data_IF_883443483090
#
_entry.id   IF_883443483090
#
_cell.length_a   1.000
_cell.length_b   1.000
_cell.length_c   1.000
_cell.angle_alpha   90.00
_cell.angle_beta   90.00
_cell.angle_gamma   90.00
#
_symmetry.space_group_name_H-M   'P 1'
#
loop_
_entity.id
_entity.type
_entity.pdbx_description
1 polymer ?
#
# COMPACT_ATOMS: atom_id res chain seq x y z
N UNK A 1 -44.69 -42.39 31.35
CA UNK A 1 -43.72 -43.00 31.24
C UNK A 1 -42.84 -43.03 29.99
N UNK A 2 -41.85 -42.20 29.87
CA UNK A 2 -40.72 -42.45 29.45
C UNK A 2 -40.91 -42.46 27.49
N UNK A 3 -40.82 -41.67 26.62
CA UNK A 3 -39.37 -40.93 26.01
C UNK A 3 -38.77 -41.86 25.04
N UNK A 4 -38.73 -41.73 23.97
CA UNK A 4 -37.56 -41.75 22.82
C UNK A 4 -38.29 -40.98 21.77
N UNK A 5 -36.96 -39.91 21.20
CA UNK A 5 -36.90 -39.08 20.05
C UNK A 5 -35.93 -39.74 19.18
N UNK A 6 -36.48 -39.16 17.61
CA UNK A 6 -35.57 -39.39 16.88
C UNK A 6 -36.16 -38.07 16.00
N UNK A 7 -34.80 -37.17 16.07
CA UNK A 7 -34.86 -35.88 15.03
C UNK A 7 -34.20 -36.34 13.75
N UNK A 8 -34.79 -36.29 12.39
CA UNK A 8 -34.14 -36.29 11.60
C UNK A 8 -34.19 -35.13 10.81
N UNK A 9 -33.07 -34.24 10.88
CA UNK A 9 -32.50 -32.73 10.43
C UNK A 9 -32.76 -33.15 8.89
N UNK A 10 -33.61 -32.75 7.97
CA UNK A 10 -33.39 -32.83 6.29
C UNK A 10 -32.70 -31.21 6.31
N UNK A 11 -31.39 -31.50 6.03
CA UNK A 11 -30.69 -30.13 5.13
C UNK A 11 -31.11 -29.98 4.10
N UNK A 12 -31.66 -28.75 3.77
CA UNK A 12 -31.70 -28.36 2.77
C UNK A 12 -30.76 -27.49 2.05
N UNK A 13 -30.23 -28.36 0.79
CA UNK A 13 -29.48 -27.97 -0.25
C UNK A 13 -30.16 -26.74 -0.91
N UNK A 14 -29.82 -24.95 -1.01
CA UNK A 14 -30.00 -24.00 -1.49
C UNK A 14 -28.99 -24.38 -2.64
N UNK A 15 -30.28 -24.99 -3.67
CA UNK A 15 -29.64 -24.68 -5.31
C UNK A 15 -29.53 -22.94 -5.52
N UNK A 16 -28.63 -22.16 -5.27
CA UNK A 16 -28.86 -21.04 -6.38
C UNK A 16 -28.89 -21.21 -7.54
N UNK A 17 -29.66 -20.86 -8.13
CA UNK A 17 -29.67 -21.27 -9.65
C UNK A 17 -29.80 -19.46 -9.91
N UNK A 18 -28.56 -18.98 -10.97
CA UNK A 18 -28.76 -17.27 -11.01
C UNK A 18 -29.29 -17.36 -12.49
N UNK A 19 -30.31 -16.43 -11.97
CA UNK A 19 -31.40 -16.00 -12.94
C UNK A 19 -31.16 -15.43 -13.63
N UNK A 20 -31.05 -15.34 -15.43
CA UNK A 20 -30.48 -14.45 -15.86
C UNK A 20 -31.67 -13.60 -16.33
N UNK A 21 -31.48 -12.30 -16.07
CA UNK A 21 -33.23 -11.48 -16.40
C UNK A 21 -33.40 -11.55 -18.15
N UNK A 22 -34.21 -12.25 -19.03
CA UNK A 22 -34.53 -12.13 -20.14
C UNK A 22 -35.58 -11.10 -20.78
N UNK A 23 -35.21 -9.95 -21.70
CA UNK A 23 -36.21 -9.80 -22.20
C UNK A 23 -36.50 -9.91 -23.66
N UNK A 24 -37.50 -9.57 -24.94
CA UNK A 24 -37.61 -10.05 -25.62
C UNK A 24 -37.93 -8.49 -26.67
N UNK A 25 -37.27 -8.68 -27.64
CA UNK A 25 -36.88 -7.13 -28.89
C UNK A 25 -37.60 -8.01 -30.36
N UNK A 26 -38.67 -7.19 -30.16
CA UNK A 26 -38.79 -7.12 -31.81
C UNK A 26 -38.37 -6.80 -32.94
N UNK A 27 -37.53 -6.91 -33.90
CA UNK A 27 -36.64 -6.60 -35.27
C UNK A 27 -37.53 -5.99 -35.74
N UNK A 28 -36.87 -4.50 -36.22
CA UNK A 28 -37.26 -3.38 -36.89
C UNK A 28 -37.11 -3.62 -37.89
N UNK A 29 -37.71 -2.55 -39.28
CA UNK A 29 -37.19 -2.65 -40.73
C UNK A 29 -35.82 -2.05 -40.75
N UNK A 30 -34.89 -2.71 -41.06
CA UNK A 30 -33.20 -1.85 -41.00
C UNK A 30 -32.47 -2.33 -40.13
N UNK A 31 -33.01 -2.75 -38.73
CA UNK A 31 -31.95 -3.48 -37.98
C UNK A 31 -31.07 -4.58 -38.28
N UNK A 32 -30.02 -4.39 -37.90
CA UNK A 32 -29.04 -5.60 -37.51
C UNK A 32 -28.88 -6.27 -36.28
N UNK A 33 -28.44 -7.44 -36.38
CA UNK A 33 -28.22 -7.90 -35.11
C UNK A 33 -27.49 -7.52 -33.99
N UNK A 34 -26.33 -6.75 -34.76
CA UNK A 34 -25.67 -6.00 -33.91
C UNK A 34 -26.14 -4.72 -33.43
N UNK A 35 -27.08 -3.96 -33.84
CA UNK A 35 -27.12 -2.84 -33.76
C UNK A 35 -28.11 -3.12 -32.70
N UNK A 36 -29.13 -3.81 -32.01
CA UNK A 36 -29.67 -4.71 -31.60
C UNK A 36 -28.82 -5.03 -30.02
N UNK A 37 -27.46 -5.50 -30.24
CA UNK A 37 -27.10 -6.00 -29.58
C UNK A 37 -26.48 -4.84 -28.42
N UNK A 38 -26.23 -4.09 -29.70
CA UNK A 38 -25.70 -2.80 -28.98
C UNK A 38 -26.72 -1.50 -27.79
N UNK A 39 -27.65 -1.68 -28.36
CA UNK A 39 -29.09 -1.54 -27.85
C UNK A 39 -29.49 -1.99 -26.59
N UNK A 40 -29.02 -3.12 -26.29
CA UNK A 40 -29.69 -3.84 -25.08
C UNK A 40 -27.88 -3.96 -24.53
N UNK A 41 -26.88 -3.26 -24.54
CA UNK A 41 -25.66 -3.54 -24.11
C UNK A 41 -25.38 -4.98 -23.75
N UNK A 42 -25.66 -6.11 -24.89
CA UNK A 42 -25.24 -7.24 -25.07
C UNK A 42 -24.16 -7.57 -25.82
N UNK A 43 -23.95 -8.90 -26.56
CA UNK A 43 -23.34 -9.29 -27.26
C UNK A 43 -24.08 -9.98 -28.73
N UNK A 44 -24.10 -10.01 -29.62
CA UNK A 44 -24.49 -10.37 -30.68
C UNK A 44 -24.57 -11.56 -30.98
N UNK A 45 -23.20 -12.55 -30.36
CA UNK A 45 -23.08 -13.74 -29.94
C UNK A 45 -24.01 -14.06 -28.96
N UNK A 46 -24.00 -13.27 -28.06
CA UNK A 46 -25.27 -13.89 -26.94
C UNK A 46 -26.43 -14.15 -27.63
N UNK A 47 -27.00 -12.96 -28.15
CA UNK A 47 -28.19 -13.05 -28.93
C UNK A 47 -28.60 -14.35 -30.11
N UNK A 48 -27.23 -14.58 -30.35
CA UNK A 48 -27.36 -15.31 -31.65
C UNK A 48 -27.90 -17.02 -30.21
N UNK A 49 -26.86 -17.32 -29.05
CA UNK A 49 -26.69 -18.17 -28.63
C UNK A 49 -28.60 -18.23 -28.12
N UNK A 50 -28.62 -17.60 -27.34
CA UNK A 50 -30.14 -17.38 -26.81
C UNK A 50 -31.78 -17.25 -28.14
N UNK A 51 -31.15 -17.10 -28.97
CA UNK A 51 -32.20 -18.05 -30.18
C UNK A 51 -32.10 -18.85 -30.81
N UNK A 52 -31.07 -19.35 -31.00
CA UNK A 52 -30.03 -20.48 -31.51
C UNK A 52 -30.30 -20.44 -33.09
N UNK A 53 -29.51 -18.76 -33.15
CA UNK A 53 -29.62 -18.42 -34.50
C UNK A 53 -27.98 -18.72 -35.10
N UNK A 54 -28.00 -19.37 -36.32
CA UNK A 54 -26.67 -19.86 -37.18
C UNK A 54 -26.30 -18.56 -37.93
N UNK A 55 -27.14 -17.60 -38.36
CA UNK A 55 -26.69 -17.11 -38.95
C UNK A 55 -27.09 -15.75 -38.92
N UNK A 56 -26.43 -14.43 -38.44
CA UNK A 56 -26.88 -12.77 -38.07
C UNK A 56 -27.14 -12.35 -39.02
N UNK A 57 -27.50 -12.55 -40.36
CA UNK A 57 -27.96 -11.76 -41.20
C UNK A 57 -29.59 -12.42 -42.03
N UNK A 58 -29.72 -13.30 -41.44
CA UNK A 58 -31.18 -14.26 -41.44
C UNK A 58 -32.08 -13.28 -40.66
N UNK A 59 -31.62 -12.74 -39.54
CA UNK A 59 -33.21 -12.04 -39.06
C UNK A 59 -34.06 -11.55 -39.82
N UNK A 60 -35.24 -11.83 -39.33
CA UNK A 60 -36.46 -10.99 -40.40
C UNK A 60 -37.06 -9.36 -39.55
N UNK A 61 -37.77 -8.71 -40.21
CA UNK A 61 -38.14 -7.81 -39.96
C UNK A 61 -39.66 -8.53 -39.23
N UNK A 62 -39.97 -8.00 -37.68
CA UNK A 62 -40.55 -8.69 -37.13
C UNK A 62 -41.27 -9.59 -36.07
N UNK A 63 -39.47 -10.40 -36.64
CA UNK A 63 -39.08 -11.74 -35.40
C UNK A 63 -38.92 -10.95 -34.29
N UNK A 64 -39.48 -11.87 -33.48
CA UNK A 64 -39.11 -11.97 -31.96
C UNK A 64 -37.85 -12.58 -31.49
N UNK A 65 -36.85 -11.87 -30.74
CA UNK A 65 -35.51 -12.22 -30.17
C UNK A 65 -35.57 -11.97 -28.53
N UNK A 66 -35.46 -13.09 -27.76
CA UNK A 66 -34.87 -13.18 -26.71
C UNK A 66 -33.08 -12.28 -26.13
N UNK A 67 -33.40 -11.50 -25.54
CA UNK A 67 -32.11 -10.82 -25.17
C UNK A 67 -31.71 -11.31 -24.21
N UNK A 68 -31.07 -12.14 -23.38
CA UNK A 68 -30.28 -11.73 -22.26
C UNK A 68 -29.68 -10.76 -21.96
N UNK A 69 -30.51 -9.64 -21.32
CA UNK A 69 -30.21 -8.74 -20.09
C UNK A 69 -29.64 -9.04 -19.17
N UNK A 70 -28.22 -8.79 -18.70
CA UNK A 70 -27.59 -8.75 -17.24
C UNK A 70 -28.25 -8.24 -16.41
N UNK A 71 -29.01 -8.68 -15.28
CA UNK A 71 -29.03 -8.70 -13.99
C UNK A 71 -28.05 -7.30 -13.32
N UNK A 72 -28.17 -6.13 -13.57
CA UNK A 72 -27.31 -4.94 -12.27
C UNK A 72 -26.78 -5.49 -11.60
N UNK A 73 -25.45 -5.92 -12.17
CA UNK A 73 -23.84 -5.62 -11.85
C UNK A 73 -23.15 -6.64 -12.33
N UNK A 74 -22.16 -6.05 -13.35
CA UNK A 74 -21.07 -6.91 -13.98
C UNK A 74 -21.27 -7.54 -15.50
N UNK A 75 -20.86 -6.75 -16.53
CA UNK A 75 -20.32 -7.51 -17.73
C UNK A 75 -19.32 -6.21 -17.67
N UNK A 76 -17.80 -7.09 -17.86
CA UNK A 76 -16.68 -6.48 -18.95
C UNK A 76 -16.73 -6.16 -20.07
N UNK A 77 -16.87 -5.46 -20.72
CA UNK A 77 -16.88 -4.83 -22.07
C UNK A 77 -15.70 -4.86 -22.71
N UNK A 78 -15.10 -5.38 -23.35
CA UNK A 78 -13.49 -5.29 -24.13
C UNK A 78 -14.05 -4.32 -25.11
N UNK A 79 -13.40 -2.87 -24.90
CA UNK A 79 -13.43 -1.85 -25.39
C UNK A 79 -12.58 -2.00 -26.92
N UNK A 80 -13.89 -2.41 -27.83
CA UNK A 80 -12.46 -1.58 -29.32
C UNK A 80 -13.61 -0.02 -29.59
N UNK A 81 -12.21 0.28 -30.36
CA UNK A 81 -12.13 1.52 -31.66
C UNK A 81 -12.33 1.91 -32.22
N UNK A 82 -12.94 2.49 -33.42
CA UNK A 82 -13.40 2.87 -34.39
C UNK A 82 -12.52 3.76 -34.93
N UNK A 83 -11.39 3.08 -35.52
CA UNK A 83 -10.14 3.83 -36.77
C UNK A 83 -10.72 4.12 -38.26
N UNK A 84 -10.73 5.53 -38.79
CA UNK A 84 -11.06 5.73 -40.00
C UNK A 84 -9.66 6.06 -40.77
N UNK A 85 -9.26 5.28 -41.64
CA UNK A 85 -7.85 4.83 -42.40
C UNK A 85 -8.08 6.45 -43.40
N UNK A 86 -6.92 7.13 -43.44
CA UNK A 86 -6.26 8.45 -43.51
C UNK A 86 -5.51 7.67 -45.19
N UNK A 87 -5.49 8.98 -46.39
CA UNK A 87 -5.13 8.43 -47.39
C UNK A 87 -3.74 8.53 -47.48
N UNK A 88 -3.22 7.13 -47.86
CA UNK A 88 -1.54 6.62 -47.43
C UNK A 88 -1.11 5.85 -46.36
N UNK A 89 -2.32 6.06 -45.09
CA UNK A 89 -1.97 5.01 -44.29
C UNK A 89 -2.18 3.78 -44.39
N UNK A 90 -0.87 2.71 -43.88
CA UNK A 90 -1.13 1.40 -43.62
C UNK A 90 -1.59 0.90 -42.25
N UNK A 91 -2.18 -0.64 -42.84
CA UNK A 91 -2.00 -1.68 -41.77
C UNK A 91 -1.10 -1.56 -40.52
N UNK A 92 0.15 -1.02 -41.05
CA UNK A 92 1.30 -1.32 -39.67
C UNK A 92 1.39 -0.57 -39.35
N UNK A 93 1.13 0.68 -39.84
CA UNK A 93 1.36 2.09 -38.87
C UNK A 93 -0.04 2.44 -38.18
N UNK A 94 -1.37 1.59 -38.47
CA UNK A 94 -2.30 2.33 -37.20
C UNK A 94 -2.27 1.00 -36.38
N UNK A 95 -1.52 -0.25 -36.42
CA UNK A 95 -1.10 -0.91 -35.75
C UNK A 95 -0.14 -0.55 -34.79
N UNK A 96 0.88 -0.20 -35.42
CA UNK A 96 1.83 0.60 -34.07
C UNK A 96 0.79 1.93 -33.47
N UNK A 97 0.66 2.75 -34.05
CA UNK A 97 -0.71 4.17 -33.51
C UNK A 97 -0.96 3.08 -32.36
N UNK A 98 -2.27 2.31 -32.72
CA UNK A 98 -3.11 1.71 -31.29
C UNK A 98 -2.32 0.97 -30.50
N UNK A 99 -1.23 0.09 -30.95
CA UNK A 99 -0.40 -0.72 -30.02
C UNK A 99 -0.78 -2.17 -29.60
N UNK A 100 -1.02 -2.30 -31.46
CA UNK A 100 -2.06 -4.09 -31.65
C UNK A 100 -0.93 -4.46 -32.64
N UNK A 101 -1.39 -5.76 -32.98
CA UNK A 101 -0.63 -6.61 -34.45
C UNK A 101 -1.84 -6.26 -35.30
N UNK A 102 -1.74 -6.33 -36.78
CA UNK A 102 -1.72 -6.27 -37.83
C UNK A 102 -2.29 -7.47 -37.89
N UNK A 103 -2.12 -8.61 -37.76
CA UNK A 103 -3.33 -9.83 -37.41
C UNK A 103 -4.55 -9.40 -36.55
N UNK A 104 -4.07 -8.98 -35.66
CA UNK A 104 -5.74 -8.73 -34.37
C UNK A 104 -6.56 -7.36 -35.26
N UNK A 105 -6.05 -6.80 -36.23
CA UNK A 105 -6.87 -5.53 -37.15
C UNK A 105 -7.48 -6.38 -38.20
N UNK A 106 -6.46 -7.37 -38.93
CA UNK A 106 -7.46 -8.34 -40.05
C UNK A 106 -8.07 -9.06 -39.80
N UNK A 107 -7.98 -10.04 -38.53
CA UNK A 107 -8.71 -10.62 -37.58
C UNK A 107 -10.25 -10.26 -37.55
N UNK A 108 -10.17 -8.89 -36.88
CA UNK A 108 -11.28 -8.13 -36.13
C UNK A 108 -12.00 -7.43 -37.05
N UNK A 109 -11.64 -7.26 -38.55
CA UNK A 109 -12.13 -6.83 -39.77
C UNK A 109 -12.22 -7.62 -40.86
N UNK A 110 -11.82 -8.87 -41.01
CA UNK A 110 -11.90 -9.96 -41.77
C UNK A 110 -11.13 -9.75 -43.21
N UNK A 111 -9.96 -8.90 -42.95
CA UNK A 111 -9.13 -9.29 -44.17
C UNK A 111 -8.10 -9.59 -44.36
N UNK A 112 -8.23 -10.22 -45.14
CA UNK A 112 -7.12 -11.31 -46.25
C UNK A 112 -5.90 -10.72 -46.50
N UNK A 113 -5.76 -9.44 -47.02
CA UNK A 113 -4.98 -8.73 -47.80
C UNK A 113 -4.25 -7.59 -46.86
N UNK A 114 -3.60 -7.17 -46.49
CA UNK A 114 -3.31 -5.81 -45.08
C UNK A 114 -3.01 -4.70 -46.75
N UNK A 115 -2.65 -4.54 -47.84
CA UNK A 115 -2.66 -3.66 -48.89
C UNK A 115 -3.70 -3.53 -49.71
N UNK A 116 -4.93 -3.96 -49.05
CA UNK A 116 -6.11 -3.59 -49.63
C UNK A 116 -6.77 -2.84 -48.97
N UNK A 117 -6.72 -1.98 -47.75
CA UNK A 117 -6.99 -1.33 -47.24
C UNK A 117 -6.92 0.26 -47.91
N UNK A 118 -8.62 1.20 -47.71
CA UNK A 118 -8.72 2.28 -48.41
C UNK A 118 -8.87 3.68 -47.88
N UNK A 119 -8.59 4.72 -48.45
CA UNK A 119 -8.97 5.88 -47.91
C UNK A 119 -10.36 6.12 -47.41
N UNK A 120 -10.34 6.15 -45.86
CA UNK A 120 -11.78 6.38 -45.86
C UNK A 120 -12.60 4.79 -45.15
N UNK A 121 -12.20 3.87 -45.27
CA UNK A 121 -12.35 2.94 -44.84
C UNK A 121 -12.66 2.82 -43.39
N UNK A 122 -13.75 2.22 -42.83
CA UNK A 122 -13.51 2.26 -40.93
C UNK A 122 -13.09 0.48 -40.55
N UNK A 123 -12.27 0.71 -39.45
CA UNK A 123 -11.39 -0.46 -39.09
C UNK A 123 -11.45 -0.27 -37.87
N UNK A 124 -12.39 -1.77 -37.13
CA UNK A 124 -12.76 -1.91 -36.24
C UNK A 124 -11.37 -2.25 -35.11
N UNK A 125 -10.71 -1.19 -34.27
CA UNK A 125 -9.60 -1.71 -33.75
C UNK A 125 -9.88 -2.51 -32.41
N UNK A 126 -9.17 -3.63 -32.33
CA UNK A 126 -8.85 -4.46 -31.14
C UNK A 126 -8.81 -3.78 -29.80
N UNK A 127 -9.35 -4.06 -28.74
CA UNK A 127 -8.38 -3.65 -27.39
C UNK A 127 -6.84 -4.27 -27.77
N UNK A 128 -5.77 -3.95 -27.77
CA UNK A 128 -4.56 -4.71 -27.72
C UNK A 128 -4.65 -6.20 -27.51
N UNK A 129 -3.89 -6.89 -28.43
CA UNK A 129 -4.40 -8.72 -27.64
C UNK A 129 -3.15 -8.64 -27.16
N UNK A 130 -3.63 -9.55 -26.11
CA UNK A 130 -2.56 -9.39 -24.79
C UNK A 130 -1.61 -10.27 -25.20
N UNK A 131 -0.19 -9.58 -25.25
CA UNK A 131 0.57 -10.62 -25.25
C UNK A 131 1.08 -12.31 -24.42
N UNK A 132 1.13 -13.12 -24.79
CA UNK A 132 1.25 -14.30 -23.77
C UNK A 132 2.69 -14.29 -23.22
N UNK A 133 2.43 -14.63 -22.18
CA UNK A 133 3.85 -15.13 -21.59
C UNK A 133 3.68 -16.87 -20.74
N UNK A 134 4.74 -17.14 -20.55
CA UNK A 134 4.70 -18.50 -19.70
C UNK A 134 4.94 -17.88 -18.22
N UNK A 135 4.38 -18.43 -17.12
CA UNK A 135 4.52 -18.89 -16.24
C UNK A 135 4.82 -19.73 -15.18
N UNK A 136 6.01 -20.26 -14.62
CA UNK A 136 5.85 -21.17 -13.76
C UNK A 136 5.76 -20.70 -12.39
N UNK A 137 4.26 -21.37 -11.67
CA UNK A 137 3.21 -21.71 -10.46
C UNK A 137 4.12 -21.66 -9.22
N UNK A 138 4.80 -20.79 -8.09
CA UNK A 138 5.60 -20.75 -7.39
C UNK A 138 4.81 -21.17 -6.12
N UNK A 139 5.54 -21.59 -4.96
CA UNK A 139 5.15 -21.99 -3.97
C UNK A 139 4.45 -20.48 -2.71
N UNK A 140 2.99 -20.32 -2.88
CA UNK A 140 2.31 -19.38 -2.26
C UNK A 140 1.47 -18.68 -3.61
N UNK A 141 1.74 -18.81 -4.62
CA UNK A 141 1.00 -18.11 -5.66
C UNK A 141 -0.20 -18.76 -5.72
N UNK A 142 -1.15 -17.89 -6.70
CA UNK A 142 -2.53 -18.17 -6.51
C UNK A 142 -3.23 -17.41 -8.20
N UNK A 143 -4.25 -18.06 -8.86
CA UNK A 143 -4.48 -17.11 -10.02
C UNK A 143 -5.01 -16.20 -9.75
N UNK A 144 -5.88 -15.68 -8.91
CA UNK A 144 -5.80 -14.12 -8.98
C UNK A 144 -4.98 -13.43 -8.65
N UNK A 145 -3.88 -13.48 -7.88
CA UNK A 145 -2.79 -12.37 -7.56
C UNK A 145 -1.74 -12.58 -8.53
N UNK A 146 -2.13 -14.06 -9.49
CA UNK A 146 -0.82 -13.90 -10.60
C UNK A 146 -1.91 -12.98 -11.73
N UNK A 147 -2.75 -13.20 -11.85
CA UNK A 147 -3.78 -12.51 -13.30
C UNK A 147 -3.63 -10.98 -12.79
N UNK A 148 -3.96 -10.91 -11.73
CA UNK A 148 -3.59 -8.90 -10.97
C UNK A 148 -2.56 -8.94 -11.07
N UNK A 149 -1.46 -9.38 -11.11
CA UNK A 149 -0.08 -8.74 -11.30
C UNK A 149 0.23 -9.01 -12.89
N UNK A 150 -0.29 -9.09 -13.85
CA UNK A 150 -0.17 -9.30 -14.83
C UNK A 150 -0.44 -8.60 -16.06
N UNK A 151 -1.95 -7.71 -15.30
CA UNK A 151 -3.05 -7.06 -15.62
C UNK A 151 -3.90 -8.14 -16.71
N UNK A 152 -4.35 -9.35 -16.13
CA UNK A 152 -5.09 -10.12 -16.82
C UNK A 152 -6.33 -10.14 -15.99
N UNK A 153 -7.51 -10.99 -16.30
CA UNK A 153 -8.95 -10.72 -15.71
C UNK A 153 -8.25 -12.73 -15.14
N UNK A 154 -9.24 -12.81 -14.24
CA UNK A 154 -8.90 -14.42 -13.14
C UNK A 154 -9.59 -15.35 -14.36
N UNK A 155 -10.88 -14.72 -15.23
CA UNK A 155 -11.16 -15.54 -16.19
C UNK A 155 -10.78 -16.07 -17.05
N UNK A 156 -10.37 -14.64 -17.94
CA UNK A 156 -8.88 -15.00 -19.07
C UNK A 156 -7.81 -16.06 -18.77
N UNK A 157 -7.59 -15.47 -17.79
CA UNK A 157 -6.24 -16.48 -17.44
C UNK A 157 -6.71 -18.50 -17.03
N UNK A 158 -7.97 -18.27 -16.70
CA UNK A 158 -8.39 -19.56 -16.30
C UNK A 158 -8.51 -20.20 -17.63
N UNK A 159 -9.73 -19.64 -19.01
CA UNK A 159 -9.52 -20.13 -20.09
C UNK A 159 -8.24 -20.26 -20.64
N UNK A 160 -7.75 -19.62 -20.76
CA UNK A 160 -6.04 -19.83 -21.52
C UNK A 160 -5.81 -20.87 -21.02
N UNK A 161 -5.25 -21.28 -19.78
CA UNK A 161 -4.77 -22.60 -19.60
C UNK A 161 -5.99 -23.92 -19.22
N UNK A 162 -7.18 -23.68 -19.75
CA UNK A 162 -8.04 -24.88 -19.48
C UNK A 162 -8.45 -25.22 -18.43
N UNK A 163 -8.04 -24.30 -16.85
CA UNK A 163 -8.36 -24.57 -15.71
C UNK A 163 -10.04 -24.01 -15.39
N UNK A 164 -10.36 -25.50 -14.75
CA UNK A 164 -11.77 -25.28 -14.28
C UNK A 164 -11.57 -24.78 -12.67
N UNK A 165 -10.97 -25.35 -12.51
CA UNK A 165 -10.75 -25.25 -10.58
C UNK A 165 -9.56 -23.87 -10.48
N UNK A 166 -10.04 -22.97 -9.97
CA UNK A 166 -8.47 -22.08 -9.38
C UNK A 166 -8.02 -22.80 -8.45
N UNK A 167 -8.48 -23.10 -7.01
CA UNK A 167 -7.97 -23.50 -6.26
C UNK A 167 -7.01 -25.12 -6.46
N UNK A 168 -6.31 -25.49 -7.45
CA UNK A 168 -6.49 -26.96 -7.75
C UNK A 168 -5.12 -26.41 -8.58
N UNK A 169 -4.33 -25.82 -8.67
CA UNK A 169 -2.96 -25.50 -9.64
C UNK A 169 -2.04 -26.03 -8.31
N UNK A 170 -0.66 -26.19 -9.75
CA UNK A 170 0.23 -27.22 -8.20
C UNK A 170 1.80 -26.62 -8.69
N UNK A 171 2.37 -26.50 -7.76
CA UNK A 171 3.74 -25.64 -7.65
C UNK A 171 4.72 -26.21 -8.66
N UNK A 172 5.08 -25.64 -9.25
CA UNK A 172 6.12 -26.08 -10.52
C UNK A 172 5.20 -26.33 -11.93
N UNK A 173 4.11 -26.12 -11.68
CA UNK A 173 3.02 -26.12 -13.42
C UNK A 173 3.01 -24.84 -13.78
N UNK A 174 3.68 -24.91 -15.49
CA UNK A 174 3.45 -23.92 -15.92
C UNK A 174 1.83 -23.31 -16.66
N UNK A 175 1.66 -22.21 -16.56
CA UNK A 175 0.18 -21.66 -17.21
C UNK A 175 0.96 -20.25 -17.97
N UNK A 176 0.15 -19.69 -18.90
CA UNK A 176 0.37 -19.31 -20.02
C UNK A 176 -1.12 -17.91 -19.38
N UNK A 177 -0.12 -16.54 -19.23
CA UNK A 177 -0.86 -15.44 -18.87
C UNK A 177 -1.14 -14.51 -19.74
N UNK A 178 -2.12 -13.75 -20.30
CA UNK A 178 -2.45 -12.82 -21.26
C UNK A 178 -1.58 -11.96 -20.24
N UNK A 179 -0.62 -10.70 -21.07
CA UNK A 179 -0.04 -9.57 -20.62
C UNK A 179 -0.94 -8.04 -21.98
N UNK A 180 -1.18 -7.32 -21.19
CA UNK A 180 -1.49 -6.32 -22.31
C UNK A 180 -0.25 -5.64 -22.41
N UNK A 181 -0.47 -5.00 -23.61
CA UNK A 181 0.84 -4.28 -23.83
C UNK A 181 0.37 -2.72 -23.12
N UNK A 182 2.13 -3.08 -22.00
CA UNK A 182 1.93 -1.71 -21.09
C UNK A 182 2.47 -2.45 -20.13
N UNK A 183 1.94 -4.03 -19.38
CA UNK A 183 2.42 -4.42 -18.54
C UNK A 183 4.32 -4.97 -18.69
N UNK A 184 5.07 -4.82 -17.79
CA UNK A 184 6.38 -5.04 -17.24
C UNK A 184 6.93 -6.38 -18.27
N UNK A 185 7.23 -6.17 -19.62
CA UNK A 185 7.81 -7.64 -19.67
C UNK A 185 8.63 -8.26 -18.93
N UNK A 186 8.97 -9.36 -19.22
CA UNK A 186 9.32 -10.62 -18.40
C UNK A 186 10.87 -10.55 -19.00
N UNK A 187 11.84 -9.36 -19.01
CA UNK A 187 13.03 -9.56 -18.71
C UNK A 187 13.00 -9.45 -17.03
N UNK A 188 13.90 -10.75 -16.52
CA UNK A 188 13.94 -10.76 -15.53
C UNK A 188 14.71 -9.10 -14.84
N UNK A 189 14.26 -8.26 -14.06
CA UNK A 189 15.32 -7.66 -13.24
C UNK A 189 16.12 -8.26 -12.58
N UNK A 190 17.16 -8.44 -12.61
CA UNK A 190 18.34 -8.93 -11.51
C UNK A 190 17.83 -7.96 -10.24
N UNK A 191 16.97 -8.03 -9.60
CA UNK A 191 16.66 -7.11 -8.32
C UNK A 191 18.40 -6.82 -7.53
N UNK A 192 18.56 -5.38 -7.62
CA UNK A 192 20.14 -4.87 -6.72
C UNK A 192 20.45 -5.79 -6.04
N UNK A 193 21.18 -6.06 -5.90
CA UNK A 193 22.33 -7.29 -5.07
C UNK A 193 21.82 -6.69 -3.25
N UNK A 194 21.53 -6.87 -2.60
CA UNK A 194 21.01 -6.58 -1.04
C UNK A 194 22.08 -5.81 -0.40
N UNK A 195 22.09 -4.49 -0.49
CA UNK A 195 23.30 -3.60 -0.15
C UNK A 195 23.04 -3.73 2.04
N UNK A 196 22.01 -3.76 2.50
CA UNK A 196 22.51 -4.06 3.73
C UNK A 196 21.61 -5.59 4.42
N UNK A 197 21.28 -5.93 5.51
CA UNK A 197 20.03 -6.58 6.10
C UNK A 197 20.32 -6.12 7.90
N UNK A 198 18.49 -6.76 8.01
CA UNK A 198 18.13 -6.22 9.26
C UNK A 198 18.21 -7.96 10.17
N UNK A 199 18.54 -7.80 11.28
CA UNK A 199 18.23 -8.50 11.98
C UNK A 199 17.30 -8.71 13.39
N UNK A 200 16.26 -9.52 12.49
CA UNK A 200 14.58 -9.46 13.08
C UNK A 200 14.54 -10.39 14.21
N UNK A 201 14.24 -10.21 15.41
CA UNK A 201 13.58 -11.14 16.52
C UNK A 201 12.16 -11.79 16.67
N UNK A 202 11.95 -12.85 15.96
CA UNK A 202 10.54 -13.44 16.03
C UNK A 202 10.23 -12.65 17.13
N UNK A 203 8.47 -12.44 17.14
CA UNK A 203 7.82 -12.05 18.54
C UNK A 203 6.50 -13.31 18.44
N UNK A 204 5.87 -13.16 19.25
CA UNK A 204 4.58 -13.62 19.42
C UNK A 204 3.59 -13.65 18.43
N UNK A 205 3.08 -13.98 17.45
CA UNK A 205 2.21 -13.83 16.72
C UNK A 205 2.14 -13.16 15.44
N UNK A 206 4.33 -13.16 14.90
CA UNK A 206 4.51 -12.96 13.61
C UNK A 206 4.71 -14.64 12.73
N UNK A 207 3.82 -14.39 11.49
CA UNK A 207 4.44 -15.42 10.17
C UNK A 207 5.35 -14.33 9.50
N UNK A 208 6.29 -15.32 8.75
CA UNK A 208 7.11 -14.96 7.74
C UNK A 208 6.40 -14.08 6.71
N UNK A 209 5.08 -14.81 6.29
CA UNK A 209 4.50 -13.83 5.32
C UNK A 209 4.28 -12.66 5.80
N UNK A 210 3.66 -12.06 7.09
CA UNK A 210 3.80 -10.78 7.60
C UNK A 210 4.59 -9.93 7.94
N UNK A 211 5.70 -10.55 8.03
CA UNK A 211 7.22 -10.07 8.43
C UNK A 211 7.44 -9.49 6.43
N UNK A 212 8.01 -10.43 5.68
CA UNK A 212 7.76 -10.26 4.45
C UNK A 212 7.23 -8.96 3.90
N UNK A 213 6.28 -8.78 3.93
CA UNK A 213 5.03 -7.96 3.66
C UNK A 213 5.30 -6.59 4.24
N UNK A 214 5.49 -6.89 5.49
CA UNK A 214 5.83 -5.57 6.33
C UNK A 214 7.14 -4.64 6.08
N UNK A 215 7.75 -5.50 5.87
CA UNK A 215 9.51 -5.24 5.31
C UNK A 215 9.78 -5.15 4.03
N UNK A 216 8.44 -5.40 2.99
CA UNK A 216 8.30 -4.88 1.50
C UNK A 216 9.49 -5.96 0.76
N UNK A 217 9.89 -7.08 1.07
CA UNK A 217 10.62 -8.19 0.41
C UNK A 217 10.01 -9.28 0.40
N UNK A 218 10.10 -10.16 -0.89
CA UNK A 218 9.80 -11.52 -1.07
C UNK A 218 10.02 -12.51 -0.29
N UNK A 219 8.99 -13.71 0.55
CA UNK A 219 8.44 -14.43 1.04
C UNK A 219 10.03 -15.27 0.76
N UNK A 220 9.72 -15.65 -0.99
CA UNK A 220 11.41 -16.12 -1.28
C UNK A 220 12.56 -15.84 -0.96
N UNK A 221 12.99 -14.57 -1.06
CA UNK A 221 14.37 -14.14 -1.12
C UNK A 221 14.38 -14.13 0.63
N UNK A 222 13.36 -13.72 1.63
CA UNK A 222 13.52 -13.85 3.16
C UNK A 222 13.99 -15.42 4.06
N UNK A 223 13.47 -16.45 2.86
CA UNK A 223 13.34 -17.44 2.71
C UNK A 223 14.69 -18.43 2.54
N UNK A 224 14.87 -18.07 1.47
CA UNK A 224 16.43 -18.60 1.13
C UNK A 224 17.41 -17.49 1.85
N UNK A 225 17.90 -16.45 1.95
CA UNK A 225 18.93 -15.53 2.79
C UNK A 225 18.89 -16.44 4.15
N UNK A 226 17.53 -16.66 5.14
CA UNK A 226 18.14 -17.48 6.10
C UNK A 226 17.51 -18.84 5.96
N UNK A 227 17.96 -20.15 4.69
CA UNK A 227 17.78 -21.36 4.99
C UNK A 227 16.72 -21.55 5.44
N UNK A 228 15.22 -21.24 5.85
CA UNK A 228 13.68 -21.49 5.87
C UNK A 228 13.78 -22.64 4.81
N UNK A 229 13.46 -23.95 4.98
CA UNK A 229 12.72 -24.48 4.27
C UNK A 229 11.73 -24.40 4.28
N UNK A 230 10.58 -25.04 5.74
CA UNK A 230 8.98 -24.40 6.04
C UNK A 230 8.64 -23.27 6.78
N UNK A 231 8.22 -22.01 6.00
CA UNK A 231 7.71 -20.88 7.08
C UNK A 231 6.61 -21.19 8.38
N UNK A 232 6.51 -22.31 8.14
CA UNK A 232 5.59 -22.55 9.64
C UNK A 232 6.05 -23.03 11.11
N UNK A 233 7.57 -23.13 10.63
CA UNK A 233 8.58 -23.98 11.51
C UNK A 233 9.95 -22.53 12.23
N UNK A 234 9.03 -21.47 12.47
CA UNK A 234 9.70 -20.37 12.68
C UNK A 234 9.49 -20.44 14.46
N UNK A 235 10.74 -20.04 14.96
CA UNK A 235 10.11 -20.02 16.66
C UNK A 235 10.23 -18.36 16.91
N UNK A 236 9.50 -18.36 18.29
CA UNK A 236 9.41 -17.02 18.48
C UNK A 236 10.76 -16.63 19.41
N UNK A 237 11.37 -15.77 19.54
CA UNK A 237 12.71 -15.22 19.70
C UNK A 237 13.82 -15.79 19.06
N UNK A 238 13.56 -16.82 17.61
CA UNK A 238 14.25 -17.10 16.78
C UNK A 238 14.53 -15.45 16.35
N UNK A 239 16.03 -15.44 15.62
CA UNK A 239 16.57 -14.27 14.86
C UNK A 239 16.96 -14.75 13.15
N UNK A 240 16.19 -13.63 12.36
CA UNK A 240 16.36 -13.69 10.94
C UNK A 240 16.87 -12.74 10.19
N UNK A 241 17.62 -12.82 8.84
CA UNK A 241 17.84 -11.61 8.36
C UNK A 241 17.01 -11.24 7.47
N UNK A 242 16.84 -9.82 7.01
CA UNK A 242 15.97 -9.76 6.60
C UNK A 242 16.29 -8.48 5.37
N UNK A 243 16.69 -9.34 3.93
CA UNK A 243 17.56 -8.01 3.00
C UNK A 243 17.02 -6.71 2.64
N UNK A 244 17.61 -5.82 3.00
CA UNK A 244 17.43 -4.34 2.71
C UNK A 244 17.84 -4.07 0.95
N UNK A 245 16.44 -3.41 0.49
CA UNK A 245 17.23 -3.22 -1.26
C UNK A 245 17.01 -1.42 -0.60
N UNK A 246 18.12 -0.68 -0.96
CA UNK A 246 17.92 1.12 -1.35
C UNK A 246 16.43 1.40 -1.39
N UNK A 247 15.91 2.04 -0.70
CA UNK A 247 14.52 2.35 -1.18
C UNK A 247 13.13 1.96 -0.88
N UNK A 248 13.36 0.21 -0.04
CA UNK A 248 12.55 -0.04 -0.09
C UNK A 248 11.20 0.26 1.60
N UNK A 249 10.25 -0.23 1.22
CA UNK A 249 9.16 0.21 2.47
C UNK A 249 10.22 -0.59 3.95
N UNK A 250 10.73 -1.49 3.55
CA UNK A 250 11.40 -2.31 4.57
C UNK A 250 13.13 -1.46 5.16
N UNK A 251 13.64 -0.77 4.23
CA UNK A 251 14.62 0.15 4.39
C UNK A 251 14.06 1.57 5.07
N UNK A 252 12.91 1.70 5.15
CA UNK A 252 12.77 2.81 5.94
C UNK A 252 11.37 2.40 7.02
N UNK A 253 11.26 0.97 7.61
CA UNK A 253 10.60 0.55 8.78
C UNK A 253 11.71 0.12 9.16
N UNK A 254 12.99 -0.50 8.39
CA UNK A 254 14.38 -0.90 9.47
C UNK A 254 15.29 0.22 9.73
N UNK A 255 15.45 1.53 9.18
CA UNK A 255 15.86 2.38 9.62
C UNK A 255 15.33 3.01 10.98
N UNK A 256 16.69 3.37 11.50
CA UNK A 256 16.53 3.93 12.76
C UNK A 256 15.62 5.13 12.56
N UNK A 257 14.58 5.65 12.78
CA UNK A 257 14.34 7.11 12.63
C UNK A 257 15.49 8.04 12.55
N UNK A 258 15.61 9.00 11.57
CA UNK A 258 16.82 10.17 11.28
C UNK A 258 16.41 11.79 11.00
N UNK A 259 16.57 11.88 11.83
CA UNK A 259 16.40 13.66 11.59
C UNK A 259 17.16 14.04 10.82
N UNK A 260 16.32 15.11 10.05
CA UNK A 260 16.64 15.73 8.96
C UNK A 260 18.20 16.09 8.83
N UNK A 261 18.62 16.16 7.57
CA UNK A 261 20.39 16.48 7.44
C UNK A 261 20.39 18.46 8.51
N UNK A 262 19.73 19.15 8.28
CA UNK A 262 19.69 20.47 8.32
C UNK A 262 19.66 20.53 10.03
N UNK A 263 18.66 19.83 10.84
CA UNK A 263 19.32 19.76 11.93
C UNK A 263 19.98 19.27 12.57
N UNK A 264 20.62 18.32 12.02
CA UNK A 264 21.92 17.24 12.44
C UNK A 264 23.14 18.34 12.40
N UNK A 265 23.11 19.08 11.40
CA UNK A 265 24.28 19.83 11.04
C UNK A 265 23.98 20.69 11.88
N UNK A 266 23.06 21.79 12.67
CA UNK A 266 22.81 22.54 14.01
C UNK A 266 23.01 21.76 15.02
N UNK A 267 22.94 20.84 15.25
CA UNK A 267 23.01 20.10 16.72
C UNK A 267 24.63 19.93 16.57
N UNK A 268 25.06 19.08 15.71
CA UNK A 268 26.70 18.95 15.79
C UNK A 268 28.10 20.35 16.13
N UNK A 269 26.77 21.14 15.19
CA UNK A 269 28.14 22.73 15.86
C UNK A 269 27.63 23.05 17.17
N UNK A 270 27.06 22.30 17.64
CA UNK A 270 26.67 22.71 19.39
C UNK A 270 27.72 22.08 19.92
N UNK A 271 28.83 22.78 20.48
CA UNK A 271 29.81 22.16 21.57
C UNK A 271 29.08 21.72 22.86
N UNK A 272 28.80 20.71 22.78
CA UNK A 272 28.28 20.08 23.83
C UNK A 272 28.78 19.81 25.15
N UNK A 273 27.78 20.26 26.42
CA UNK A 273 28.77 20.17 27.51
C UNK A 273 27.89 18.69 28.10
N UNK A 274 28.53 17.67 28.08
CA UNK A 274 28.29 16.07 27.89
C UNK A 274 27.97 15.79 29.33
N UNK A 275 29.06 16.54 30.57
CA UNK A 275 28.86 16.03 31.73
C UNK A 275 27.64 16.36 32.54
N UNK A 276 27.23 17.90 31.75
CA UNK A 276 26.49 18.34 32.57
C UNK A 276 24.89 17.67 32.43
N UNK A 277 24.27 16.98 31.18
CA UNK A 277 23.46 16.81 30.88
C UNK A 277 23.47 15.18 31.80
N UNK A 278 22.41 15.08 32.61
CA UNK A 278 22.01 13.95 33.15
C UNK A 278 20.79 13.02 32.89
N UNK A 279 19.81 13.88 32.34
CA UNK A 279 18.31 13.73 31.68
C UNK A 279 17.77 13.82 30.66
N UNK A 280 16.86 13.24 30.03
CA UNK A 280 16.20 13.99 28.83
C UNK A 280 14.87 13.80 29.37
N UNK A 281 14.15 14.48 29.53
CA UNK A 281 12.88 14.70 29.68
C UNK A 281 11.90 15.13 29.03
N UNK A 282 10.90 14.03 28.96
CA UNK A 282 9.98 14.32 27.35
C UNK A 282 8.50 14.71 28.14
N UNK A 283 7.66 16.10 27.72
CA UNK A 283 6.65 17.00 27.56
C UNK A 283 5.33 16.56 27.04
N UNK A 284 4.70 17.38 27.25
CA UNK A 284 3.36 17.88 25.82
C UNK A 284 3.37 19.55 26.14
N UNK A 285 2.58 20.38 25.03
CA UNK A 285 2.00 21.60 25.53
C UNK A 285 1.30 21.62 26.13
N UNK A 286 0.29 20.71 26.48
CA UNK A 286 -1.17 20.71 27.12
C UNK A 286 -1.91 21.18 26.28
N UNK A 287 -1.67 21.58 24.26
CA UNK A 287 -2.37 22.28 23.56
C UNK A 287 -3.09 21.46 22.53
N UNK A 288 -3.85 21.64 21.69
CA UNK A 288 -3.88 21.00 20.55
C UNK A 288 -2.89 21.57 19.33
N UNK A 289 -2.88 22.84 19.76
CA UNK A 289 -1.63 23.44 18.77
C UNK A 289 -0.73 24.36 19.66
N UNK A 290 0.05 24.54 18.12
CA UNK A 290 1.45 26.04 19.18
C UNK A 290 2.84 25.60 17.98
N UNK A 291 3.57 26.28 18.93
CA UNK A 291 4.86 26.71 17.97
C UNK A 291 5.82 27.28 19.07
N UNK A 292 7.23 26.42 18.94
CA UNK A 292 7.88 26.83 19.49
C UNK A 292 8.47 28.94 19.83
N UNK A 293 7.94 29.28 18.58
CA UNK A 293 7.72 31.27 18.40
C UNK A 293 6.59 31.15 19.90
N UNK A 294 5.41 30.67 19.79
CA UNK A 294 4.70 31.09 20.43
C UNK A 294 5.01 30.96 21.90
N UNK A 295 5.40 29.73 21.76
CA UNK A 295 6.12 29.01 23.60
C UNK A 295 7.22 30.00 24.23
N UNK A 296 7.83 30.47 23.03
CA UNK A 296 9.08 31.33 23.63
C UNK A 296 8.39 32.26 24.18
N UNK A 297 7.76 33.43 23.57
CA UNK A 297 6.86 34.17 23.45
C UNK A 297 6.04 34.27 24.78
N UNK A 298 5.45 32.89 25.10
CA UNK A 298 4.72 33.10 26.71
C UNK A 298 5.35 33.03 27.39
N UNK A 299 6.24 32.25 27.14
CA UNK A 299 7.62 32.12 28.59
C UNK A 299 8.21 33.50 29.38
N UNK A 300 8.29 34.34 28.26
CA UNK A 300 8.92 35.55 28.34
C UNK A 300 7.78 36.96 28.76
N UNK A 301 6.62 36.51 28.09
CA UNK A 301 5.54 37.51 28.81
C UNK A 301 5.23 37.09 29.80
N UNK A 302 4.51 35.78 30.08
CA UNK A 302 3.79 35.82 31.06
C UNK A 302 4.55 35.35 32.43
N UNK A 303 5.64 34.40 31.91
CA UNK A 303 6.51 33.67 33.21
C UNK A 303 7.79 34.28 33.21
N UNK A 304 7.84 35.32 32.61
CA UNK A 304 8.79 36.62 32.55
C UNK A 304 9.85 35.76 33.09
N UNK A 305 10.50 34.53 31.74
CA UNK A 305 11.75 34.02 31.38
C UNK A 305 12.61 34.71 30.93
N UNK A 306 13.67 35.10 31.22
CA UNK A 306 14.66 36.00 30.77
C UNK A 306 15.18 34.96 29.34
N UNK A 307 15.41 33.65 29.75
CA UNK A 307 16.19 33.12 28.11
C UNK A 307 15.13 32.53 27.83
N UNK A 308 13.79 32.68 27.93
CA UNK A 308 12.23 32.52 26.81
C UNK A 308 12.06 31.13 27.06
N UNK A 309 11.63 30.08 25.93
CA UNK A 309 11.42 28.70 25.64
C UNK A 309 12.01 28.20 26.71
N UNK A 310 10.65 27.55 27.55
CA UNK A 310 11.52 26.72 28.33
C UNK A 310 12.14 25.25 28.15
N UNK A 311 12.12 24.74 26.96
CA UNK A 311 12.50 23.63 26.94
C UNK A 311 13.93 23.86 25.92
N UNK A 312 14.43 22.81 25.47
CA UNK A 312 16.02 22.97 24.44
C UNK A 312 15.08 22.35 23.31
N UNK A 313 14.04 21.78 22.98
CA UNK A 313 13.36 21.29 21.60
C UNK A 313 12.15 21.12 21.81
N UNK A 314 11.65 21.67 20.76
CA UNK A 314 9.99 21.69 20.09
C UNK A 314 9.71 20.61 19.63
N UNK A 315 8.72 19.82 19.08
CA UNK A 315 8.51 19.09 17.74
C UNK A 315 7.24 19.37 17.71
N UNK A 316 6.79 19.53 16.60
CA UNK A 316 5.42 20.30 15.78
C UNK A 316 4.54 18.89 15.50
N UNK A 317 3.32 18.86 15.46
CA UNK A 317 2.27 18.38 14.96
C UNK A 317 1.22 18.34 14.17
N UNK A 318 1.68 19.50 13.12
CA UNK A 318 0.60 19.91 11.80
C UNK A 318 -0.18 21.13 12.49
N UNK A 319 0.29 21.71 13.73
CA UNK A 319 -1.11 22.66 13.70
C UNK A 319 0.14 24.00 14.38
N UNK A 320 0.55 24.75 13.34
CA UNK A 320 1.23 25.56 14.23
C UNK A 320 2.97 25.92 13.69
N UNK A 321 2.99 24.50 13.80
CA UNK A 321 4.29 23.68 13.38
C UNK A 321 4.39 23.01 12.53
N UNK A 322 5.14 22.42 11.25
CA UNK A 322 4.94 21.00 10.52
C UNK A 322 4.79 20.13 11.33
N UNK A 323 4.39 18.94 11.02
CA UNK A 323 4.01 17.31 11.70
C UNK A 323 5.33 16.52 11.84
N UNK A 324 6.38 16.84 12.62
CA UNK A 324 7.40 16.16 12.89
C UNK A 324 8.64 16.75 13.25
N UNK A 325 8.17 18.46 13.14
CA UNK A 325 9.18 19.63 12.56
C UNK A 325 10.08 19.60 13.94
N UNK A 326 11.72 19.33 13.77
CA UNK A 326 12.07 20.01 15.43
C UNK A 326 12.51 21.23 15.16
N UNK A 327 12.02 21.94 16.14
CA UNK A 327 13.00 23.33 16.50
C UNK A 327 14.10 23.46 17.87
N UNK A 328 14.95 23.42 17.17
CA UNK A 328 16.39 23.57 18.36
C UNK A 328 16.15 25.10 19.13
N UNK A 329 15.78 24.78 20.04
CA UNK A 329 15.77 26.00 20.95
C UNK A 329 17.35 26.94 21.61
N UNK A 330 17.40 27.99 21.58
CA UNK A 330 18.22 28.60 22.25
C UNK A 330 19.13 27.90 23.11
N UNK A 331 18.27 27.39 24.31
CA UNK A 331 18.92 26.52 25.43
C UNK A 331 20.06 25.56 25.54
N UNK A 332 19.45 24.75 24.24
CA UNK A 332 20.66 23.90 23.47
C UNK A 332 21.48 24.30 23.03
N UNK A 333 21.77 25.33 22.00
CA UNK A 333 22.39 26.21 21.24
C UNK A 333 23.59 26.49 22.56
N UNK A 334 23.16 27.32 23.21
CA UNK A 334 24.29 28.29 24.20
C UNK A 334 24.49 27.11 25.59
N UNK A 335 24.20 26.04 25.46
CA UNK A 335 24.08 24.65 26.42
C UNK A 335 23.79 25.30 28.10
N UNK A 336 22.47 26.02 28.20
CA UNK A 336 21.72 25.80 29.46
C UNK A 336 20.96 25.49 29.91
N UNK A 337 20.47 25.70 31.30
CA UNK A 337 19.70 24.76 32.18
C UNK A 337 18.32 25.03 31.42
N UNK A 338 17.51 23.97 31.47
CA UNK A 338 16.02 24.30 31.33
C UNK A 338 15.32 25.08 32.45
N UNK A 339 14.07 25.05 31.58
CA UNK A 339 12.92 26.34 32.81
C UNK A 339 12.01 24.94 32.76
N UNK A 340 11.98 23.43 32.21
CA UNK A 340 10.44 23.15 32.44
C UNK A 340 10.29 21.95 33.53
N UNK A 341 10.94 22.21 34.74
CA UNK A 341 10.59 21.55 35.61
C UNK A 341 10.32 22.10 36.69
N UNK A 342 9.28 22.13 37.60
CA UNK A 342 9.65 22.58 38.80
C UNK A 342 10.61 22.88 40.15
N UNK A 343 11.23 22.04 39.59
CA UNK A 343 13.12 21.74 40.76
C UNK A 343 14.00 21.96 39.44
N UNK A 344 14.62 23.24 40.32
CA UNK A 344 15.56 24.32 39.73
C UNK A 344 16.74 22.88 39.51
N UNK A 345 17.20 22.55 40.48
CA UNK A 345 18.60 21.41 40.79
C UNK A 345 18.18 20.28 39.66
N UNK A 346 16.91 19.66 39.10
CA UNK A 346 16.54 19.30 38.11
C UNK A 346 17.10 19.97 36.28
N UNK A 347 16.36 20.96 36.60
CA UNK A 347 16.53 21.51 35.63
C UNK A 347 17.91 22.29 34.90
N UNK A 348 18.80 22.23 36.09
CA UNK A 348 20.54 21.88 35.53
C UNK A 348 20.97 21.31 34.94
N UNK A 349 20.67 19.99 35.19
CA UNK A 349 21.06 18.68 34.50
C UNK A 349 19.96 17.74 33.58
N UNK A 350 18.92 18.61 33.34
CA UNK A 350 17.53 18.13 32.33
C UNK A 350 17.56 18.68 31.08
N UNK A 351 18.05 17.65 29.66
CA UNK A 351 17.45 18.30 28.65
C UNK A 351 15.44 18.12 28.57
N UNK A 352 15.00 19.40 28.31
CA UNK A 352 13.59 18.92 27.86
C UNK A 352 13.18 19.11 26.48
N UNK A 353 12.65 18.48 26.33
CA UNK A 353 11.60 17.84 24.96
C UNK A 353 10.23 18.30 24.80
N UNK A 354 9.48 19.30 24.42
CA UNK A 354 8.14 19.28 24.58
C UNK A 354 7.46 18.94 22.95
N UNK A 355 6.38 18.26 23.03
CA UNK A 355 6.06 17.75 21.71
C UNK A 355 4.39 18.52 21.54
N UNK A 356 3.94 19.30 20.64
CA UNK A 356 2.77 20.26 20.79
C UNK A 356 2.04 18.72 20.63
N UNK A 357 0.73 19.29 21.37
CA UNK A 357 -0.27 18.36 21.67
C UNK A 357 -0.67 18.46 23.03
N UNK A 358 -2.00 17.47 23.13
CA UNK A 358 -2.49 17.52 24.69
C UNK A 358 -3.24 15.96 24.74
N UNK A 359 -1.84 15.41 25.08
CA UNK A 359 -1.76 13.86 25.42
C UNK A 359 -2.51 13.62 26.81
N UNK A 360 -2.97 14.05 27.80
CA UNK A 360 -4.27 13.49 28.24
C UNK A 360 -5.54 13.58 27.58
N UNK A 361 -5.13 13.82 25.84
CA UNK A 361 -6.97 13.47 25.22
C UNK A 361 -6.82 12.80 23.61
N UNK A 362 -5.33 12.97 23.54
CA UNK A 362 -4.90 12.58 22.16
C UNK A 362 -3.32 11.40 22.02
N UNK A 363 -3.12 10.89 21.30
CA UNK A 363 -1.93 10.11 20.90
C UNK A 363 -1.22 11.10 20.14
N UNK A 364 0.49 11.31 20.74
CA UNK A 364 1.28 12.07 19.78
C UNK A 364 1.18 11.40 18.02
N UNK A 365 1.65 12.25 16.90
CA UNK A 365 1.25 11.54 15.53
C UNK A 365 2.83 10.34 15.73
N UNK A 366 2.55 9.95 14.08
CA UNK A 366 3.66 9.03 13.69
C UNK A 366 4.92 10.03 14.03
N UNK A 367 4.99 11.00 13.07
CA UNK A 367 5.67 11.86 12.57
C UNK A 367 6.27 12.26 14.32
N UNK A 368 5.44 12.67 14.96
CA UNK A 368 6.38 13.51 16.31
C UNK A 368 6.78 12.12 16.96
N UNK A 369 6.36 11.53 17.14
CA UNK A 369 7.37 9.95 17.80
C UNK A 369 8.24 9.88 17.11
N UNK A 370 8.22 9.39 15.57
CA UNK A 370 9.80 9.21 14.57
C UNK A 370 10.79 10.38 15.03
N UNK A 371 10.46 11.73 14.67
CA UNK A 371 11.69 12.37 15.21
C UNK A 371 12.12 12.40 16.88
N UNK A 372 11.07 12.26 17.70
CA UNK A 372 11.38 12.35 19.45
C UNK A 372 12.36 11.01 19.53
N UNK A 373 12.12 9.68 19.02
CA UNK A 373 13.08 8.51 19.08
C UNK A 373 14.22 8.81 18.12
N UNK A 374 14.18 9.69 16.87
CA UNK A 374 15.31 9.81 16.59
C UNK A 374 16.82 10.96 17.17
N UNK A 375 15.73 12.05 17.68
CA UNK A 375 16.54 13.20 19.13
C UNK A 375 16.99 12.41 19.80
N UNK A 376 16.07 11.69 20.90
CA UNK A 376 16.89 10.92 22.28
C UNK A 376 18.00 10.25 21.77
N UNK A 377 17.99 9.28 20.63
CA UNK A 377 18.98 8.70 20.57
C UNK A 377 19.92 9.37 19.80
N UNK A 378 20.07 10.83 19.41
CA UNK A 378 21.07 11.39 19.14
C UNK A 378 21.53 12.14 20.30
N UNK A 379 20.94 12.31 21.72
CA UNK A 379 21.17 13.55 22.83
C UNK A 379 21.80 12.11 23.92
N UNK A 380 20.95 11.19 23.60
CA UNK A 380 21.84 9.81 24.70
C UNK A 380 23.47 9.63 24.09
N UNK A 381 23.49 9.84 22.59
CA UNK A 381 25.03 10.01 22.17
C UNK A 381 25.82 10.73 22.78
N UNK A 382 25.17 12.11 22.23
CA UNK A 382 25.67 13.40 22.34
C UNK A 382 25.78 13.97 23.36
N UNK A 383 25.00 14.18 24.57
CA UNK A 383 25.56 14.19 25.98
C UNK A 383 25.44 13.02 26.90
N UNK A 384 25.86 11.71 26.35
CA UNK A 384 26.15 10.30 27.41
C UNK A 384 24.93 10.29 28.56
N UNK A 385 23.85 10.76 27.83
CA UNK A 385 22.40 10.48 28.82
C UNK A 385 22.22 8.91 28.59
N UNK A 386 22.32 8.21 29.90
CA UNK A 386 22.17 6.33 29.45
C UNK A 386 20.33 6.88 29.72
N UNK A 387 19.83 5.24 28.68
CA UNK A 387 18.30 4.94 28.51
C UNK A 387 17.52 5.12 29.60
N UNK A 388 18.15 4.87 30.90
CA UNK A 388 17.82 4.60 32.30
C UNK A 388 17.13 5.92 32.86
N UNK A 389 17.94 7.00 32.61
CA UNK A 389 17.59 8.14 32.40
C UNK A 389 16.99 8.97 31.60
N UNK A 390 16.58 8.45 30.38
CA UNK A 390 15.41 9.17 29.46
C UNK A 390 13.66 9.01 30.42
N UNK A 391 13.48 9.71 30.61
CA UNK A 391 11.71 10.14 31.24
C UNK A 391 10.96 11.01 31.13
N UNK A 392 9.67 10.85 31.57
CA UNK A 392 8.80 11.67 31.06
C UNK A 392 8.78 12.61 32.08
N UNK A 393 8.12 13.92 32.40
CA UNK A 393 7.79 15.13 33.87
C UNK A 393 6.78 14.15 34.79
N UNK A 394 5.90 13.23 34.53
CA UNK A 394 5.16 13.00 35.13
C UNK A 394 6.27 11.71 36.31
N UNK A 395 7.09 11.10 35.43
CA UNK A 395 8.48 10.04 36.40
C UNK A 395 9.19 10.76 36.52
N UNK A 396 9.67 12.08 36.59
CA UNK A 396 10.90 12.30 37.33
C UNK A 396 10.54 13.45 38.57
N UNK A 397 9.24 13.74 38.29
CA UNK A 397 8.83 14.92 39.78
C UNK A 397 8.07 14.00 40.74
N UNK A 398 8.34 14.60 42.28
CA UNK A 398 7.27 14.25 43.37
C UNK A 398 6.77 14.86 43.05
N UNK A 399 5.90 16.20 42.58
CA UNK A 399 4.29 16.77 42.58
C UNK A 399 3.56 15.98 41.65
N UNK A 400 2.51 15.35 41.44
CA UNK A 400 1.66 15.16 40.71
C UNK A 400 1.53 15.67 39.46
N UNK A 401 1.71 15.56 37.72
CA UNK A 401 1.41 15.99 36.85
C UNK A 401 1.13 15.20 36.26
N UNK A 402 -0.16 15.19 35.30
CA UNK A 402 -0.31 14.40 34.28
C UNK A 402 0.73 14.43 32.93
N UNK A 403 1.56 15.54 32.45
CA UNK A 403 2.38 15.60 31.55
C UNK A 403 3.33 14.00 31.33
N UNK A 404 3.31 13.77 30.57
CA UNK A 404 3.12 14.09 28.92
C UNK A 404 1.79 13.82 28.44
N UNK A 405 0.59 13.47 30.00
CA UNK A 405 -0.26 12.69 29.16
C UNK A 405 -0.31 11.38 29.15
N UNK A 406 -1.89 10.38 29.74
CA UNK A 406 -2.15 8.79 29.75
C UNK A 406 -1.68 8.49 28.47
N UNK A 407 -2.13 8.85 26.99
CA UNK A 407 -2.17 8.49 26.06
C UNK A 407 -0.62 8.71 25.34
N UNK A 408 0.42 9.42 26.10
CA UNK A 408 1.81 9.35 25.42
C UNK A 408 1.69 8.06 25.60
N UNK A 409 2.86 7.47 24.85
CA UNK A 409 3.09 5.72 24.62
C UNK A 409 4.75 5.71 25.27
N UNK A 410 4.81 6.26 26.65
CA UNK A 410 6.10 5.89 27.13
C UNK A 410 6.82 4.55 27.33
N UNK A 411 6.15 3.36 27.45
CA UNK A 411 6.97 2.22 27.50
C UNK A 411 6.87 2.12 26.20
N UNK A 412 6.67 1.74 25.24
CA UNK A 412 6.73 1.57 23.84
C UNK A 412 7.99 2.67 23.44
N UNK A 413 7.68 3.80 23.81
CA UNK A 413 9.26 4.78 23.45
C UNK A 413 10.33 3.98 23.91
N UNK A 414 10.62 3.17 25.08
CA UNK A 414 11.69 3.07 25.98
C UNK A 414 12.01 1.91 25.30
N UNK A 415 11.40 0.79 24.92
CA UNK A 415 10.97 -0.53 24.58
C UNK A 415 11.79 -0.15 22.80
N UNK A 416 11.61 0.61 22.22
CA UNK A 416 11.71 1.14 20.97
C UNK A 416 13.55 1.36 21.33
N UNK A 417 13.94 2.56 21.96
CA UNK A 417 15.41 2.65 22.70
C UNK A 417 16.48 1.84 23.00
N UNK A 418 15.81 0.57 23.48
CA UNK A 418 16.58 -0.30 24.02
C UNK A 418 17.14 -1.21 22.78
N UNK A 419 16.64 -1.00 21.57
CA UNK A 419 17.35 -1.94 20.34
C UNK A 419 17.86 -0.66 19.79
#
# INVERSE_FOLDING_TARGET
MYKLFAYITLTLAALSSTSEAVTVHRVRKGETLTEIAQAYKVTAQAIKNANKISNANRIKVGQELTIPVPSSDTVETTATTAHRVRKGETLTEIAQAYKVTVEAIKSANQITNANQIVAGQQLTIPAAAPSVIEYKIRRGDNLSDIAKKYGASLSELKALNAIRNSNKISIGQVIRIPVSAGSPTASQPSAPAPTQYIDYKIRRGDSLSDIAKTYGVSLSSLKTLNAIRNSNKIRIGQVIRIPVVAGSPAAAAASKPSLASSDLKTLDRTRTKSSQWRHIVIHHSASASGSAKAFDRFHREERRMENGLAYHFVIGNGRGMKDGELHIGDRWKKQIQGGHLSSYTLNQISIGICLVGDFSKTKPTAKQMATLEALVRYLMSKAKVPLSRVTTHTLIHPKHTECPGKHFPTKTLKAKLAK
#
